data_IF_760175007563
#
_entry.id   IF_760175007563
#
_cell.length_a   1.000
_cell.length_b   1.000
_cell.length_c   1.000
_cell.angle_alpha   90.00
_cell.angle_beta   90.00
_cell.angle_gamma   90.00
#
_symmetry.space_group_name_H-M   'P 1'
#
loop_
_entity.id
_entity.type
_entity.pdbx_description
1 polymer ?
#
# COMPACT_ATOMS: atom_id res chain seq x y z
N UNK A 1 14.49 6.68 0.47
CA UNK A 1 13.22 5.75 0.84
C UNK A 1 13.41 4.70 0.32
N UNK A 2 12.97 3.36 0.56
CA UNK A 2 12.66 2.27 -0.51
C UNK A 2 10.88 2.51 -0.82
N UNK A 3 10.72 2.37 -1.72
CA UNK A 3 9.26 2.25 -2.40
C UNK A 3 8.56 1.51 -1.72
N UNK A 4 7.90 1.66 -1.05
CA UNK A 4 6.52 0.95 0.40
C UNK A 4 5.81 -0.08 -0.96
N UNK A 5 5.50 0.37 -2.09
CA UNK A 5 4.91 -0.64 -2.92
C UNK A 5 6.07 -1.88 -3.30
N UNK A 6 6.97 -1.99 -2.99
CA UNK A 6 7.94 -3.40 -3.35
C UNK A 6 7.73 -4.07 -2.14
N UNK A 7 7.37 -4.01 -0.89
CA UNK A 7 7.23 -4.92 0.14
C UNK A 7 5.94 -5.98 0.17
N UNK A 8 5.02 -5.56 -0.92
CA UNK A 8 4.12 -6.64 -1.16
C UNK A 8 4.73 -7.77 -1.74
N UNK A 9 5.61 -7.76 -2.64
CA UNK A 9 6.14 -9.08 -3.44
C UNK A 9 6.81 -10.14 -2.63
N UNK A 10 7.41 -10.10 -1.09
CA UNK A 10 7.60 -10.87 -0.05
C UNK A 10 6.09 -11.59 0.46
N UNK A 11 5.07 -11.27 0.24
CA UNK A 11 4.03 -11.83 0.99
C UNK A 11 3.06 -12.40 0.01
N UNK A 12 3.35 -11.96 -1.27
CA UNK A 12 2.51 -12.31 -2.59
C UNK A 12 2.29 -14.14 -2.75
N UNK A 13 3.20 -14.79 -2.31
CA UNK A 13 3.58 -16.26 -2.52
C UNK A 13 2.14 -16.88 -0.73
N UNK A 14 2.71 -15.98 0.39
CA UNK A 14 2.01 -16.42 1.28
C UNK A 14 0.81 -16.07 1.56
N UNK A 15 -0.41 -15.65 0.54
CA UNK A 15 -1.52 -16.13 0.32
C UNK A 15 -2.43 -17.62 -0.17
N UNK A 16 -0.88 -18.40 -0.24
CA UNK A 16 -1.30 -19.99 -0.31
C UNK A 16 -1.30 -20.59 1.22
N UNK A 17 -1.15 -19.95 2.39
CA UNK A 17 -1.38 -20.30 3.39
C UNK A 17 -2.73 -20.54 4.26
N UNK A 18 -3.60 -19.08 2.93
CA UNK A 18 -5.05 -19.51 3.60
C UNK A 18 -5.16 -17.54 3.95
N UNK A 19 -4.30 -17.52 4.15
CA UNK A 19 -4.55 -15.75 4.91
C UNK A 19 -4.84 -14.60 3.93
N UNK A 20 -5.72 -13.60 4.15
CA UNK A 20 -6.13 -12.75 3.36
C UNK A 20 -5.26 -11.85 2.80
N UNK A 21 -5.18 -12.04 1.50
CA UNK A 21 -3.76 -11.55 0.49
C UNK A 21 -4.23 -9.61 0.94
N UNK A 22 -5.09 -9.13 0.59
CA UNK A 22 -5.44 -7.75 1.00
C UNK A 22 -4.60 -7.34 2.47
N UNK A 23 -5.20 -8.42 3.28
CA UNK A 23 -4.46 -8.29 5.11
C UNK A 23 -2.72 -8.07 4.63
N UNK A 24 -2.57 -9.16 4.34
CA UNK A 24 -0.90 -9.24 4.24
C UNK A 24 0.15 -8.15 3.38
N UNK A 25 -1.24 -7.57 2.01
CA UNK A 25 -0.16 -6.51 1.73
C UNK A 25 -0.39 -5.11 2.45
N UNK A 26 -1.52 -4.71 2.80
CA UNK A 26 -1.62 -3.97 3.94
C UNK A 26 -1.09 -3.86 4.73
N UNK A 27 -0.57 -4.99 5.83
CA UNK A 27 0.64 -5.04 6.52
C UNK A 27 1.76 -4.84 6.22
N UNK A 28 2.22 -5.30 5.04
CA UNK A 28 3.66 -4.71 4.50
C UNK A 28 3.74 -3.73 3.79
N UNK A 29 2.48 -2.51 3.83
CA UNK A 29 3.04 -1.20 3.76
C UNK A 29 2.41 -0.51 4.96
N UNK A 30 2.08 -1.11 5.76
CA UNK A 30 1.80 0.17 7.31
C UNK A 30 2.32 0.42 7.74
N UNK A 31 3.73 -0.14 8.09
CA UNK A 31 4.88 0.36 9.23
C UNK A 31 5.40 2.04 8.48
N UNK A 32 5.30 2.14 6.98
CA UNK A 32 5.86 3.84 6.14
C UNK A 32 4.24 4.28 6.57
N UNK A 33 3.58 4.14 7.12
CA UNK A 33 2.39 5.07 7.02
C UNK A 33 2.44 6.45 7.83
N UNK A 34 3.45 6.31 8.96
CA UNK A 34 3.90 7.73 9.36
C UNK A 34 4.50 8.66 8.33
N UNK A 35 5.09 8.22 7.42
CA UNK A 35 5.87 8.82 6.14
C UNK A 35 5.01 10.10 5.00
N UNK A 36 3.43 9.31 5.06
CA UNK A 36 2.76 10.09 4.31
C UNK A 36 1.88 10.50 4.73
N UNK A 37 1.39 9.85 6.33
CA UNK A 37 0.10 10.22 6.87
C UNK A 37 0.70 10.88 7.65
N UNK A 38 -0.33 12.01 8.23
CA UNK A 38 -0.11 12.29 10.05
C UNK A 38 -0.71 11.24 10.94
N UNK A 39 0.38 10.61 11.13
CA UNK A 39 0.06 9.07 12.65
C UNK A 39 0.34 9.71 13.62
N UNK A 40 -0.22 9.45 14.48
CA UNK A 40 0.48 9.93 16.11
C UNK A 40 1.78 9.01 16.58
N UNK A 41 2.13 8.33 15.70
CA UNK A 41 3.32 6.97 15.88
C UNK A 41 4.81 7.80 15.50
N UNK A 42 5.70 7.67 15.62
CA UNK A 42 6.78 7.91 14.95
C UNK A 42 7.63 6.82 13.92
N UNK A 43 8.27 6.86 13.27
CA UNK A 43 8.89 6.18 12.56
C UNK A 43 9.28 5.18 12.96
N UNK A 44 10.17 5.42 14.01
CA UNK A 44 11.35 4.44 14.76
C UNK A 44 10.47 3.37 15.13
N UNK A 45 9.26 4.07 15.91
CA UNK A 45 8.67 3.28 16.83
C UNK A 45 8.14 1.60 15.75
N UNK A 46 6.94 2.32 13.96
CA UNK A 46 7.22 1.55 13.43
C UNK A 46 7.52 0.16 12.70
N UNK A 47 9.39 1.21 12.79
CA UNK A 47 10.37 0.33 12.05
C UNK A 47 11.11 -0.62 13.24
N UNK A 48 10.32 -0.69 14.48
CA UNK A 48 10.78 -1.68 15.29
C UNK A 48 10.10 -3.02 15.65
N UNK A 49 11.07 -4.03 16.20
CA UNK A 49 10.23 -5.24 16.60
C UNK A 49 8.88 -4.89 17.52
N UNK A 50 9.15 -4.17 18.85
CA UNK A 50 7.75 -4.52 19.11
C UNK A 50 7.02 -3.25 18.95
N UNK A 51 6.83 -2.60 17.56
CA UNK A 51 6.07 -1.92 17.28
C UNK A 51 5.05 -2.05 15.92
N UNK A 52 5.71 -3.56 15.48
CA UNK A 52 4.71 -4.68 14.49
C UNK A 52 3.11 -4.97 15.12
N UNK A 53 2.70 -4.56 16.65
CA UNK A 53 1.54 -4.66 16.89
C UNK A 53 0.66 -3.08 16.87
N UNK A 54 1.41 -2.09 16.74
CA UNK A 54 1.22 -0.74 16.43
C UNK A 54 0.84 -0.97 15.04
N UNK A 55 1.98 -1.28 14.12
CA UNK A 55 1.55 -1.52 12.49
C UNK A 55 0.22 -2.28 12.19
N UNK A 56 -0.04 -3.09 12.95
CA UNK A 56 -1.13 -4.52 12.65
C UNK A 56 -2.58 -3.23 13.44
N UNK A 57 -2.16 -2.46 13.92
CA UNK A 57 -3.82 -1.43 14.72
C UNK A 57 -3.68 -0.53 13.06
N UNK A 58 -2.98 0.10 12.52
CA UNK A 58 -2.21 1.04 11.57
C UNK A 58 -3.33 0.31 10.32
N UNK A 59 -2.63 -0.94 10.33
CA UNK A 59 -3.13 -1.62 8.76
C UNK A 59 -4.30 -2.15 8.75
N UNK A 60 -4.82 -2.64 10.04
CA UNK A 60 -6.36 -2.88 10.19
C UNK A 60 -7.24 -1.61 9.67
N UNK A 61 -6.91 -0.45 10.46
CA UNK A 61 -7.65 0.89 9.75
C UNK A 61 -7.59 0.66 8.24
N UNK A 62 -6.33 0.83 7.77
CA UNK A 62 -6.40 1.08 6.39
C UNK A 62 -6.88 -0.11 5.51
N UNK A 63 -7.10 -1.43 6.04
CA UNK A 63 -7.48 -2.26 5.58
C UNK A 63 -9.10 -1.83 5.58
N UNK A 64 -9.63 -1.85 6.71
CA UNK A 64 -11.12 -1.07 6.78
C UNK A 64 -11.23 -0.20 6.04
N UNK A 65 -10.17 1.19 5.77
CA UNK A 65 -10.65 2.37 4.81
C UNK A 65 -10.48 1.43 3.57
N UNK A 66 -10.19 0.29 2.76
CA UNK A 66 -10.12 0.44 1.11
C UNK A 66 -11.48 -0.71 1.40
N UNK A 67 -11.96 -1.35 1.75
CA UNK A 67 -13.13 -1.81 1.83
C UNK A 67 -14.31 -1.59 2.35
N UNK A 68 -14.27 -0.46 3.40
CA UNK A 68 -15.28 0.39 3.51
C UNK A 68 -15.42 1.94 3.18
N UNK A 69 -14.20 2.41 2.74
CA UNK A 69 -14.16 4.02 2.24
C UNK A 69 -13.73 3.72 0.84
N UNK A 70 -12.45 3.33 0.03
CA UNK A 70 -11.81 3.29 -0.79
C UNK A 70 -12.53 2.50 -2.04
N UNK A 71 -12.36 1.30 -2.05
CA UNK A 71 -12.55 0.36 -2.78
C UNK A 71 -13.35 0.65 -3.82
N UNK A 72 -14.59 1.07 -3.70
CA UNK A 72 -15.56 0.71 -4.55
C UNK A 72 -15.59 2.00 -5.80
N UNK A 73 -15.05 3.45 -4.76
CA UNK A 73 -14.81 4.34 -5.71
C UNK A 73 -13.38 4.35 -7.00
N UNK A 74 -12.57 3.71 -5.79
CA UNK A 74 -11.16 3.38 -6.79
C UNK A 74 -11.35 2.47 -8.07
N UNK A 75 -12.42 1.16 -7.71
CA UNK A 75 -12.55 0.35 -9.10
C UNK A 75 -13.31 1.20 -9.86
N UNK A 76 -14.86 2.50 -9.83
CA UNK A 76 -15.79 2.60 -10.41
C UNK A 76 -14.71 3.93 -11.17
N UNK A 77 -14.31 4.36 -10.35
CA UNK A 77 -13.91 5.68 -11.11
C UNK A 77 -12.01 5.21 -12.30
N UNK A 78 -11.59 3.96 -12.09
CA UNK A 78 -10.61 3.48 -13.22
C UNK A 78 -10.90 2.93 -14.02
N UNK A 79 -11.06 3.08 -14.94
CA UNK A 79 -11.88 2.35 -16.21
C UNK A 79 -11.28 1.02 -16.43
N UNK A 80 -10.35 0.71 -16.39
CA UNK A 80 -9.46 -0.93 -16.50
C UNK A 80 -9.79 -1.97 -15.35
N UNK A 81 -9.96 -1.16 -14.36
CA UNK A 81 -10.38 -1.80 -13.03
C UNK A 81 -12.19 -2.08 -13.38
N UNK A 82 -12.63 -1.34 -13.62
CA UNK A 82 -14.31 -0.85 -13.97
C UNK A 82 -14.82 -2.47 -14.24
N UNK A 83 -14.07 -2.49 -15.64
CA UNK A 83 -14.42 -3.22 -16.56
C UNK A 83 -14.29 -5.06 -16.40
N UNK A 84 -13.15 -5.00 -14.87
CA UNK A 84 -11.97 -6.04 -15.05
C UNK A 84 -12.61 -6.55 -13.10
N UNK A 85 -12.57 -5.65 -12.41
CA UNK A 85 -12.36 -6.03 -11.10
C UNK A 85 -14.21 -5.54 -10.13
N UNK A 86 -15.12 -6.65 -9.29
CA UNK A 86 -15.73 -6.25 -8.67
C UNK A 86 -15.88 -5.10 -8.13
N UNK A 87 -16.29 -4.36 -7.62
CA UNK A 87 -16.48 -2.61 -7.11
C UNK A 87 -16.76 -3.01 -5.62
N UNK A 88 -18.08 -3.76 -5.38
CA UNK A 88 -17.99 -4.36 -4.04
C UNK A 88 -17.84 -5.72 -3.54
N UNK A 89 -16.61 -5.60 -2.52
CA UNK A 89 -16.23 -7.03 -2.53
C UNK A 89 -16.11 -6.76 -1.07
N UNK A 90 -16.48 -7.80 0.00
CA UNK A 90 -16.70 -7.47 1.31
C UNK A 90 -15.76 -8.60 1.73
N UNK A 91 -14.72 -8.54 2.51
CA UNK A 91 -14.18 -9.38 3.24
C UNK A 91 -15.36 -10.47 3.71
N UNK A 92 -15.26 -12.07 3.88
CA UNK A 92 -15.85 -12.65 4.81
C UNK A 92 -15.25 -12.62 6.13
N UNK A 93 -16.70 -13.31 7.02
CA UNK A 93 -16.01 -13.16 8.38
C UNK A 93 -14.93 -14.41 9.04
N UNK A 94 -14.45 -15.25 8.19
CA UNK A 94 -13.25 -15.70 8.09
C UNK A 94 -11.83 -15.08 8.06
N UNK A 95 -12.18 -14.34 6.66
CA UNK A 95 -10.98 -13.21 6.57
C UNK A 95 -10.42 -12.18 7.39
N UNK A 96 -11.94 -11.45 7.88
CA UNK A 96 -11.56 -10.25 9.18
C UNK A 96 -11.33 -11.24 10.29
N UNK A 97 -11.48 -12.30 10.63
CA UNK A 97 -11.36 -13.23 11.71
C UNK A 97 -9.07 -13.26 11.45
N UNK A 98 -9.01 -13.66 10.14
CA UNK A 98 -7.66 -13.78 10.36
C UNK A 98 -6.86 -12.22 9.83
N UNK A 99 -7.58 -11.32 9.47
CA UNK A 99 -6.91 -10.05 8.65
C UNK A 99 -5.76 -9.69 10.23
N UNK A 100 -6.14 -9.72 11.52
CA UNK A 100 -4.86 -9.19 12.26
C UNK A 100 -3.31 -9.96 12.23
N UNK A 101 -3.30 -11.42 12.17
CA UNK A 101 -2.35 -12.16 11.78
C UNK A 101 -1.70 -11.65 10.59
N UNK A 102 -2.82 -11.82 9.99
CA UNK A 102 -2.07 -11.45 8.60
C UNK A 102 -1.32 -10.24 7.91
N UNK A 103 -1.83 -9.60 9.15
CA UNK A 103 -1.40 -7.74 8.95
C UNK A 103 0.12 -7.67 9.77
N UNK A 104 -0.05 -8.34 10.83
CA UNK A 104 1.16 -8.74 11.47
C UNK A 104 2.21 -9.38 10.67
N UNK A 105 1.82 -10.65 9.76
CA UNK A 105 2.61 -11.14 9.41
C UNK A 105 3.83 -10.20 8.42
N UNK A 106 2.43 -9.29 7.52
CA UNK A 106 2.62 -8.18 6.74
C UNK A 106 3.68 -7.34 6.79
N UNK A 107 3.39 -6.74 8.57
CA UNK A 107 4.46 -5.94 9.00
C UNK A 107 5.34 -6.26 9.32
N UNK A 108 5.53 -7.88 9.98
CA UNK A 108 6.54 -8.07 10.28
C UNK A 108 7.57 -8.17 9.43
N UNK A 109 7.24 -8.52 8.23
CA UNK A 109 8.04 -9.26 6.72
C UNK A 109 9.11 -8.04 6.51
N UNK A 110 7.99 -6.79 6.70
CA UNK A 110 8.09 -5.30 6.52
C UNK A 110 9.67 -5.14 7.46
N UNK A 111 9.46 -5.17 8.33
CA UNK A 111 10.54 -4.16 9.64
C UNK A 111 11.68 -5.24 9.31
N UNK A 112 11.50 -6.62 9.18
CA UNK A 112 12.81 -7.84 9.32
C UNK A 112 13.13 -7.35 8.21
N UNK A 113 12.62 -6.83 6.51
CA UNK A 113 13.45 -6.62 5.03
C UNK A 113 14.21 -5.10 5.77
N UNK A 114 13.58 -4.36 6.22
CA UNK A 114 14.12 -3.14 6.29
C UNK A 114 14.99 -2.63 7.23
N UNK A 115 15.12 -3.78 8.27
CA UNK A 115 16.31 -3.98 9.40
C UNK A 115 17.46 -4.54 8.36
N UNK A 116 17.51 -5.11 7.01
CA UNK A 116 18.49 -5.04 6.30
C UNK A 116 19.27 -4.55 5.49
N UNK A 117 18.27 -3.52 5.02
CA UNK A 117 18.37 -2.58 3.84
C UNK A 117 18.70 -0.98 4.72
N UNK A 118 18.72 -1.23 5.83
CA UNK A 118 18.53 0.56 6.50
C UNK A 118 20.16 0.25 6.76
N UNK A 119 20.59 1.62 7.05
CA UNK A 119 21.78 2.26 8.40
C UNK A 119 21.37 1.28 9.54
N UNK A 120 20.53 2.38 9.84
CA UNK A 120 19.79 2.35 11.38
C UNK A 120 19.14 0.62 11.82
N UNK A 121 18.84 -0.39 10.88
CA UNK A 121 18.36 -1.69 10.97
C UNK A 121 19.41 -2.59 11.84
N UNK A 122 18.44 -3.09 12.64
CA UNK A 122 19.32 -4.32 13.50
C UNK A 122 20.14 -5.15 13.24
N UNK A 123 19.66 -5.90 11.72
CA UNK A 123 20.76 -6.68 11.03
C UNK A 123 21.57 -5.92 10.16
N UNK A 124 21.46 -4.91 9.62
CA UNK A 124 22.67 -4.11 9.38
C UNK A 124 23.76 -4.27 10.48
N UNK A 125 22.83 -3.49 11.66
CA UNK A 125 24.34 -3.18 12.94
C UNK A 125 24.86 -4.68 13.52
N UNK A 126 24.00 -5.72 13.26
CA UNK A 126 25.17 -7.25 13.91
C UNK A 126 25.39 -7.72 12.88
N UNK A 127 25.22 -8.05 11.51
CA UNK A 127 25.99 -8.88 10.46
C UNK A 127 26.73 -7.67 10.00
N UNK A 128 28.20 -7.48 10.01
CA UNK A 128 28.84 -6.81 9.44
C UNK A 128 29.42 -6.89 7.71
N UNK A 129 29.07 -7.61 7.23
CA UNK A 129 28.98 -7.54 5.53
C UNK A 129 28.26 -6.96 5.04
N UNK A 130 26.74 -6.70 5.82
CA UNK A 130 26.00 -5.99 4.93
C UNK A 130 26.42 -4.22 4.98
N UNK A 131 27.54 -4.28 5.96
CA UNK A 131 27.91 -2.61 6.21
C UNK A 131 29.34 -2.70 5.13
N UNK A 132 29.29 -3.69 4.39
CA UNK A 132 31.12 -3.82 3.71
C UNK A 132 30.76 -2.96 2.30
N UNK A 133 31.58 -2.67 1.80
CA UNK A 133 31.42 -1.80 0.17
C UNK A 133 31.91 -2.55 -0.77
N UNK A 134 30.90 -2.94 -1.77
CA UNK A 134 30.69 -3.72 -3.04
C UNK A 134 30.55 -2.63 -4.29
N UNK A 135 31.62 -1.69 -4.39
CA UNK A 135 31.85 -0.82 -5.45
C UNK A 135 31.91 0.41 -5.28
N UNK A 136 30.63 0.99 -5.25
CA UNK A 136 30.32 2.08 -5.31
C UNK A 136 29.71 2.40 -3.87
N UNK A 137 28.99 1.41 -3.34
CA UNK A 137 27.84 1.42 -2.41
C UNK A 137 28.15 0.41 -1.32
N UNK A 138 27.73 0.23 0.10
CA UNK A 138 28.01 -0.79 0.99
C UNK A 138 26.36 -2.05 0.15
N UNK A 139 26.89 -3.17 0.85
CA UNK A 139 25.68 -4.23 0.67
C UNK A 139 24.66 -4.18 1.04
N UNK A 140 23.87 -3.09 1.76
CA UNK A 140 22.80 -3.18 1.89
C UNK A 140 21.75 -2.21 1.46
N UNK A 141 22.68 -1.22 0.74
CA UNK A 141 21.56 -0.26 -0.41
C UNK A 141 21.60 -1.10 -1.34
N UNK A 142 22.74 -1.99 -1.61
CA UNK A 142 22.25 -2.40 -3.22
C UNK A 142 21.13 -3.57 -2.90
N UNK A 143 21.07 -4.13 -1.10
CA UNK A 143 19.85 -4.69 -1.39
C UNK A 143 18.56 -3.64 -1.64
N UNK A 144 18.81 -2.66 -0.49
CA UNK A 144 17.52 -1.15 -0.83
C UNK A 144 17.44 -1.24 -2.37
N UNK A 145 17.89 -1.19 -2.91
CA UNK A 145 18.06 -0.78 -4.38
C UNK A 145 17.47 -1.39 -5.37
N UNK A 146 17.57 -2.77 -4.79
CA UNK A 146 17.56 -3.86 -5.92
C UNK A 146 16.21 -4.33 -5.87
N UNK A 147 15.95 -4.43 -4.33
CA UNK A 147 14.78 -5.12 -3.79
C UNK A 147 13.54 -4.17 -4.66
N UNK A 148 13.84 -2.48 -4.18
CA UNK A 148 12.87 -1.73 -4.70
C UNK A 148 12.32 -2.17 -6.54
N UNK A 149 13.57 -2.26 -7.19
CA UNK A 149 13.55 -2.25 -8.61
C UNK A 149 12.42 -4.28 -8.94
N UNK A 150 13.08 -4.72 -8.24
CA UNK A 150 12.72 -6.06 -8.57
C UNK A 150 10.85 -6.18 -7.89
N UNK A 151 11.31 -5.60 -6.51
CA UNK A 151 9.91 -6.04 -5.82
C UNK A 151 8.67 -5.33 -6.31
N UNK A 152 8.88 -3.99 -6.69
CA UNK A 152 7.99 -2.89 -7.29
C UNK A 152 7.56 -3.83 -8.78
N UNK A 153 8.70 -4.18 -9.56
CA UNK A 153 8.32 -4.80 -10.75
C UNK A 153 7.42 -6.33 -11.01
N UNK A 154 7.44 -7.43 -9.52
CA UNK A 154 7.14 -8.11 -9.44
C UNK A 154 5.06 -8.15 -8.54
N UNK A 155 5.58 -6.98 -7.68
CA UNK A 155 3.70 -6.67 -7.66
C UNK A 155 3.24 -6.04 -8.76
N UNK A 156 3.66 -5.25 -10.00
CA UNK A 156 3.59 -4.65 -10.92
C UNK A 156 2.85 -5.75 -12.02
N UNK A 157 3.59 -6.86 -12.44
CA UNK A 157 3.11 -7.60 -13.36
C UNK A 157 2.66 -9.01 -12.17
N UNK A 158 2.56 -9.20 -11.20
CA UNK A 158 1.37 -9.86 -10.76
C UNK A 158 0.06 -9.25 -10.82
N UNK A 159 0.16 -7.85 -10.22
CA UNK A 159 -1.29 -7.34 -10.58
C UNK A 159 -1.92 -6.80 -11.95
N UNK A 160 -0.89 -6.81 -12.87
CA UNK A 160 -1.39 -7.13 -14.33
C UNK A 160 -1.71 -7.52 -15.10
N UNK A 161 -1.36 -9.42 -14.44
CA UNK A 161 -1.37 -10.56 -14.67
C UNK A 161 -2.66 -10.92 -14.11
N UNK A 162 -2.84 -10.66 -12.79
CA UNK A 162 -4.50 -11.05 -11.95
C UNK A 162 -5.53 -10.25 -12.73
N UNK A 163 -5.17 -8.87 -12.83
CA UNK A 163 -6.36 -8.36 -13.48
C UNK A 163 -6.78 -8.38 -15.02
N UNK A 164 -5.71 -8.75 -16.03
CA UNK A 164 -5.72 -9.38 -17.34
C UNK A 164 -6.82 -10.64 -17.17
N UNK A 165 -6.66 -11.90 -16.51
CA UNK A 165 -6.96 -13.02 -15.66
C UNK A 165 -8.70 -12.65 -15.31
N UNK A 166 -9.07 -11.44 -15.20
CA UNK A 166 -10.46 -11.57 -14.41
C UNK A 166 -11.06 -11.36 -16.24
N UNK A 167 -12.76 -12.26 -16.06
CA UNK A 167 -13.62 -11.94 -17.36
C UNK A 167 -13.29 -10.04 -17.52
N UNK A 168 -13.85 -9.32 -18.63
CA UNK A 168 -14.47 -8.69 -18.83
C UNK A 168 -15.77 -8.57 -18.92
N UNK A 169 -16.33 -7.66 -17.77
CA UNK A 169 -17.95 -7.24 -17.52
C UNK A 169 -18.18 -6.05 -17.79
N UNK A 170 -18.36 -5.42 -18.93
CA UNK A 170 -19.12 -4.28 -19.19
C UNK A 170 -20.26 -3.74 -17.89
N UNK A 171 -19.62 -2.73 -17.23
CA UNK A 171 -20.64 -2.46 -16.25
C UNK A 171 -20.64 -0.78 -16.43
N UNK A 172 -21.90 0.30 -16.59
CA UNK A 172 -21.84 1.13 -16.50
C UNK A 172 -21.10 1.96 -15.50
N UNK A 173 -21.42 3.22 -15.66
CA UNK A 173 -20.61 3.96 -14.34
C UNK A 173 -21.23 4.26 -13.31
N UNK A 174 -21.09 4.12 -12.26
CA UNK A 174 -21.79 4.70 -11.18
C UNK A 174 -22.29 5.88 -10.86
N UNK A 175 -21.65 6.90 -11.88
CA UNK A 175 -21.87 7.87 -11.48
C UNK A 175 -21.52 8.93 -12.97
N UNK A 176 -22.21 10.13 -13.07
CA UNK A 176 -21.90 10.71 -14.46
C UNK A 176 -20.52 11.19 -14.42
N UNK A 177 -19.84 11.14 -15.61
CA UNK A 177 -18.03 12.07 -15.81
C UNK A 177 -17.30 11.33 -14.73
N UNK A 178 -17.33 9.64 -14.50
CA UNK A 178 -16.70 9.39 -13.54
C UNK A 178 -15.09 9.41 -13.70
N UNK A 179 -14.50 9.64 -15.30
CA UNK A 179 -13.34 9.93 -15.61
C UNK A 179 -12.66 10.99 -15.14
N UNK A 180 -13.47 11.79 -14.39
CA UNK A 180 -12.85 13.74 -14.59
C UNK A 180 -13.00 13.59 -12.18
N UNK A 181 -12.96 12.32 -11.93
CA UNK A 181 -13.24 12.43 -10.17
C UNK A 181 -11.69 12.16 -9.68
N UNK A 182 -10.84 11.18 -10.28
CA UNK A 182 -9.53 11.28 -10.33
C UNK A 182 -8.82 12.64 -10.16
N UNK A 183 -9.15 13.57 -10.63
CA UNK A 183 -8.07 14.88 -11.16
C UNK A 183 -7.77 15.47 -10.61
N UNK A 184 -8.84 15.63 -9.25
CA UNK A 184 -7.95 16.55 -7.88
C UNK A 184 -6.95 15.71 -7.32
N UNK A 185 -6.79 14.56 -7.25
CA UNK A 185 -5.72 13.47 -6.77
C UNK A 185 -4.01 13.98 -6.81
N UNK A 186 -4.21 14.19 -8.82
CA UNK A 186 -2.95 14.26 -9.43
C UNK A 186 -2.42 15.85 -9.01
N UNK A 187 -3.16 16.62 -8.84
CA UNK A 187 -3.70 18.07 -8.44
C UNK A 187 -3.01 18.30 -7.20
N UNK A 188 -3.60 17.97 -6.21
CA UNK A 188 -3.16 18.08 -4.67
C UNK A 188 -1.56 17.59 -4.70
N UNK A 189 -1.30 16.22 -5.50
CA UNK A 189 -0.11 15.82 -5.47
C UNK A 189 1.07 16.95 -6.07
N UNK A 190 0.48 17.22 -7.22
CA UNK A 190 1.83 18.59 -8.06
C UNK A 190 1.63 19.85 -7.35
N UNK A 191 0.51 19.96 -6.56
CA UNK A 191 0.19 21.55 -5.79
C UNK A 191 1.07 21.27 -4.22
N UNK A 192 1.27 20.38 -4.02
CA UNK A 192 1.77 20.07 -2.45
C UNK A 192 3.32 19.67 -2.96
N UNK A 193 3.92 18.88 -3.85
CA UNK A 193 5.32 18.91 -4.68
C UNK A 193 5.69 20.29 -4.56
N UNK A 194 5.58 21.17 -5.76
CA UNK A 194 5.60 22.54 -6.15
C UNK A 194 5.55 22.90 -4.90
N UNK A 195 5.25 23.03 -3.84
CA UNK A 195 4.66 24.28 -2.42
C UNK A 195 5.79 23.55 -1.45
N UNK A 196 6.36 22.10 -1.61
CA UNK A 196 6.72 21.58 -0.72
C UNK A 196 8.76 21.11 -0.51
N UNK A 197 8.58 21.14 -2.03
CA UNK A 197 9.65 20.38 -2.46
C UNK A 197 9.62 19.00 -1.98
N UNK A 198 8.92 18.27 -1.55
CA UNK A 198 9.09 17.35 -0.93
C UNK A 198 7.97 16.35 -1.41
N UNK A 199 8.23 14.55 -1.70
CA UNK A 199 7.63 14.12 -2.50
C UNK A 199 7.07 13.46 -1.44
N UNK A 200 7.19 12.92 -0.06
CA UNK A 200 6.63 12.09 0.94
C UNK A 200 5.08 12.98 1.06
N UNK A 201 5.06 14.37 1.50
CA UNK A 201 4.07 15.28 1.18
C UNK A 201 3.48 15.39 0.18
N UNK A 202 3.64 15.18 -1.26
CA UNK A 202 3.08 14.91 -2.56
C UNK A 202 2.38 13.67 -2.13
N UNK A 203 2.80 12.44 -1.97
CA UNK A 203 2.16 11.43 -1.74
C UNK A 203 1.06 11.28 -0.95
N UNK A 204 1.11 11.70 0.33
CA UNK A 204 0.11 12.30 1.34
C UNK A 204 -0.92 13.42 0.98
N UNK A 205 -0.85 14.25 0.24
CA UNK A 205 -1.75 14.91 -0.11
C UNK A 205 -2.34 14.46 -1.47
N UNK A 206 -2.38 13.41 -2.28
CA UNK A 206 -2.83 12.59 -3.44
C UNK A 206 -3.50 11.31 -2.60
N UNK A 207 -3.15 10.64 -1.31
CA UNK A 207 -3.88 10.08 -0.39
C UNK A 207 -5.07 10.64 -0.09
N UNK A 208 -4.98 11.75 0.59
CA UNK A 208 -5.75 12.38 1.64
C UNK A 208 -6.87 13.25 0.42
N UNK A 209 -6.70 13.55 -0.80
CA UNK A 209 -7.29 13.47 -2.04
C UNK A 209 -8.11 12.60 -2.30
N UNK A 210 -7.60 11.59 -2.24
CA UNK A 210 -8.52 10.01 -2.85
C UNK A 210 -9.12 9.90 -1.87
N UNK A 211 -8.94 9.92 -0.13
CA UNK A 211 -9.91 9.83 0.73
C UNK A 211 -10.91 11.07 0.23
N UNK A 212 -11.11 12.20 -0.20
CA UNK A 212 -12.15 12.81 -0.25
C UNK A 212 -12.77 12.79 -1.23
N UNK A 213 -12.38 12.30 -2.59
CA UNK A 213 -13.23 11.74 -3.66
C UNK A 213 -14.00 10.43 -3.61
N UNK A 214 -13.50 9.59 -2.67
CA UNK A 214 -14.14 8.25 -2.30
C UNK A 214 -15.26 9.03 -1.57
N UNK A 215 -15.22 9.97 -0.64
CA UNK A 215 -16.02 10.29 0.42
C UNK A 215 -17.69 10.81 -0.60
N UNK A 216 -17.02 11.74 -1.58
CA UNK A 216 -18.14 12.37 -2.33
C UNK A 216 -18.34 11.59 -3.31
N UNK A 217 -17.91 10.73 -3.76
CA UNK A 217 -18.55 9.68 -4.92
C UNK A 217 -19.34 8.76 -4.12
N UNK A 218 -19.45 8.17 -2.69
CA UNK A 218 -20.37 7.83 -2.14
C UNK A 218 -21.31 8.36 -1.84
N UNK A 219 -20.88 9.58 -1.76
CA UNK A 219 -22.31 10.20 -1.42
C UNK A 219 -23.16 11.28 -2.47
N UNK A 220 -22.50 11.27 -3.65
CA UNK A 220 -23.33 11.58 -5.03
C UNK A 220 -24.08 9.86 -5.29
N UNK A 221 -22.99 8.55 -5.30
CA UNK A 221 -23.82 7.46 -5.85
C UNK A 221 -25.37 7.07 -4.94
N UNK A 222 -25.27 7.06 -3.52
CA UNK A 222 -26.34 6.67 -3.00
C UNK A 222 -27.21 7.95 -3.03
N UNK A 223 -27.19 9.07 -3.58
CA UNK A 223 -28.06 9.80 -4.30
C UNK A 223 -29.04 9.71 -6.00
N UNK A 224 -28.24 8.73 -6.24
CA UNK A 224 -29.14 8.19 -7.89
C UNK A 224 -29.91 7.22 -7.29
N UNK A 225 -31.42 7.32 -7.89
CA UNK A 225 -32.05 6.20 -7.70
C UNK A 225 -32.00 5.16 -8.22
#
# INVERSE_FOLDING_TARGET
MPLAPAHPAVVLPMQRLGLPLSALVVGSVAPDAPVYLPVLVDYETTHSAWGVPIDTVIGLVLLWLWFFLLRAAVVDLTPGLRCRAPAEVRLGRRAWLLAPLAVAVGAGTHVVWDSATHDWGFLVRELAFLREDYGPLPLHRWFQHSSTVVGSSVVLAYGVWRLRSQPVVARPAAVGRSRLWPVPIPVAAASAAILTRDAETAVGAALVALVVVAGAWRTVRRREP
#
